data_IF_682686604077
#
_entry.id   IF_682686604077
#
_cell.length_a   1.000
_cell.length_b   1.000
_cell.length_c   1.000
_cell.angle_alpha   90.00
_cell.angle_beta   90.00
_cell.angle_gamma   90.00
#
_symmetry.space_group_name_H-M   'P 1'
#
loop_
_entity.id
_entity.type
_entity.pdbx_description
1 polymer ?
#
# COMPACT_ATOMS: atom_id res chain seq x y z
N UNK A 1 13.56 -10.76 1.45
CA UNK A 1 12.92 -9.87 1.63
C UNK A 1 11.97 -9.27 2.80
N UNK A 2 11.95 -7.75 3.26
CA UNK A 2 11.77 -7.06 4.27
C UNK A 2 10.50 -6.34 3.66
N UNK A 3 8.98 -6.53 4.33
CA UNK A 3 8.37 -5.68 3.42
C UNK A 3 7.49 -4.40 4.58
N UNK A 4 7.30 -3.52 4.52
CA UNK A 4 6.78 -2.29 5.47
C UNK A 4 5.73 -1.72 4.33
N UNK A 5 4.76 -1.47 4.88
CA UNK A 5 3.14 -1.07 4.20
C UNK A 5 2.43 -0.20 5.50
N UNK A 6 2.69 1.23 5.14
CA UNK A 6 1.94 2.33 6.21
C UNK A 6 0.56 2.99 5.38
N UNK A 7 -0.30 2.59 6.15
CA UNK A 7 -1.54 3.41 5.87
C UNK A 7 -1.82 4.90 6.59
N UNK A 8 -1.59 6.03 6.08
CA UNK A 8 -2.34 7.39 6.65
C UNK A 8 -3.09 7.63 7.18
N UNK A 9 -4.34 6.69 6.77
CA UNK A 9 -5.58 6.96 7.51
C UNK A 9 -5.44 6.01 8.97
N UNK A 10 -4.17 5.23 9.28
CA UNK A 10 -4.08 4.71 10.43
C UNK A 10 -3.14 5.55 11.17
N UNK A 11 -2.58 6.38 10.93
CA UNK A 11 -1.71 7.51 11.54
C UNK A 11 -2.67 8.91 12.38
N UNK A 12 -3.12 8.27 13.71
CA UNK A 12 -3.84 9.95 14.02
C UNK A 12 -3.48 11.36 13.42
N UNK A 13 -2.09 11.60 13.41
CA UNK A 13 -2.17 13.21 13.02
C UNK A 13 -2.16 12.89 10.83
N UNK A 14 -1.48 12.19 10.43
CA UNK A 14 -1.91 12.16 9.13
C UNK A 14 -3.43 12.01 8.74
N UNK A 15 -4.02 11.04 9.20
CA UNK A 15 -5.68 11.15 9.37
C UNK A 15 -6.65 12.38 9.21
N UNK A 16 -6.12 13.59 9.96
CA UNK A 16 -6.37 14.91 10.31
C UNK A 16 -6.29 15.95 9.05
N UNK A 17 -5.11 15.74 8.05
CA UNK A 17 -5.10 16.05 6.63
C UNK A 17 -5.70 15.53 5.16
N UNK A 18 -6.96 16.16 5.16
CA UNK A 18 -7.65 15.84 4.08
C UNK A 18 -7.05 15.05 3.04
N UNK A 19 -6.11 15.46 2.39
CA UNK A 19 -5.45 14.84 1.02
C UNK A 19 -4.47 13.39 1.49
N UNK A 20 -3.92 13.50 2.39
CA UNK A 20 -2.93 12.44 2.93
C UNK A 20 -3.93 11.40 2.92
N UNK A 21 -5.01 11.06 4.12
CA UNK A 21 -5.82 9.97 4.39
C UNK A 21 -5.96 9.23 3.57
N UNK A 22 -5.74 8.98 1.86
CA UNK A 22 -6.36 8.32 0.59
C UNK A 22 -4.96 7.82 0.23
N UNK A 23 -3.75 8.47 1.22
CA UNK A 23 -2.44 7.42 0.85
C UNK A 23 -1.86 6.83 1.61
N UNK A 24 -1.52 5.44 0.64
CA UNK A 24 -0.85 4.20 1.20
C UNK A 24 1.11 4.70 0.97
N UNK A 25 1.77 4.34 1.68
CA UNK A 25 2.88 4.32 1.66
C UNK A 25 3.79 2.88 1.50
N UNK A 26 4.38 2.36 0.88
CA UNK A 26 5.23 0.74 0.80
C UNK A 26 6.74 0.83 0.51
N UNK A 27 7.38 0.74 1.49
CA UNK A 27 8.74 0.42 1.51
C UNK A 27 9.00 -0.81 1.52
N UNK A 28 9.90 -1.55 0.60
CA UNK A 28 10.79 -2.92 0.42
C UNK A 28 12.01 -2.88 0.97
N UNK A 29 12.41 -3.56 1.40
CA UNK A 29 14.08 -3.79 1.09
C UNK A 29 14.35 -5.64 1.03
N UNK A 30 15.21 -5.94 -0.76
CA UNK A 30 14.91 -7.03 -0.88
C UNK A 30 16.72 -7.27 -1.03
N UNK A 31 17.48 -8.39 -0.79
CA UNK A 31 18.39 -8.84 -1.04
C UNK A 31 18.35 -10.32 -1.71
N UNK A 32 19.20 -10.18 -3.08
CA UNK A 32 19.11 -11.65 -3.91
C UNK A 32 20.95 -11.89 -4.47
N UNK A 33 21.09 -13.26 -4.45
CA UNK A 33 22.58 -13.92 -4.45
C UNK A 33 22.80 -14.20 -3.08
N UNK A 34 22.65 -14.69 -2.48
CA UNK A 34 22.84 -14.71 -1.43
C UNK A 34 23.38 -16.09 -0.48
N UNK A 35 22.37 -16.85 -1.29
CA UNK A 35 22.49 -18.43 -1.47
C UNK A 35 23.65 -18.96 -2.09
N UNK A 36 24.01 -20.30 -1.05
CA UNK A 36 25.28 -20.86 -1.32
C UNK A 36 25.79 -21.24 -2.48
N UNK A 37 25.13 -21.36 -3.76
CA UNK A 37 25.47 -21.73 -5.36
C UNK A 37 26.04 -20.74 -5.93
N UNK A 38 27.45 -20.92 -5.95
CA UNK A 38 28.20 -20.10 -6.69
C UNK A 38 28.41 -19.65 -7.75
N UNK A 39 27.95 -18.34 -7.98
CA UNK A 39 27.91 -17.79 -9.62
C UNK A 39 26.79 -16.14 -9.74
N UNK A 40 25.89 -16.23 -8.68
CA UNK A 40 25.11 -15.40 -8.87
C UNK A 40 25.33 -13.92 -8.30
N UNK A 41 24.93 -12.98 -9.10
CA UNK A 41 25.77 -11.57 -8.65
C UNK A 41 24.79 -11.00 -7.45
N UNK A 42 25.45 -10.94 -5.98
CA UNK A 42 24.77 -10.14 -4.86
C UNK A 42 24.51 -8.73 -5.20
N UNK A 43 22.95 -8.55 -5.34
CA UNK A 43 22.13 -7.34 -5.38
C UNK A 43 21.59 -7.06 -3.59
N UNK A 44 21.17 -5.35 -4.28
CA UNK A 44 20.12 -5.40 -2.57
C UNK A 44 19.11 -4.15 -3.07
N UNK A 45 17.96 -4.19 -2.76
CA UNK A 45 17.16 -3.47 -3.51
C UNK A 45 16.26 -2.75 -2.51
N UNK A 46 16.08 -1.57 -2.74
CA UNK A 46 15.65 -0.79 -1.68
C UNK A 46 14.01 -0.55 -3.00
N UNK A 47 12.86 -1.01 -2.40
CA UNK A 47 11.70 -0.82 -3.19
C UNK A 47 11.20 0.35 -2.59
N UNK A 48 10.12 0.99 -3.29
CA UNK A 48 9.49 2.38 -2.69
C UNK A 48 8.07 2.42 -3.29
N UNK A 49 7.10 3.23 -3.02
CA UNK A 49 5.36 3.21 -3.47
C UNK A 49 4.89 4.00 -2.94
N UNK A 50 4.01 4.94 -3.48
CA UNK A 50 2.87 5.59 -2.88
C UNK A 50 1.63 5.31 -3.71
N UNK A 51 0.54 4.63 -3.03
CA UNK A 51 -0.67 4.43 -3.26
C UNK A 51 -1.99 4.90 -2.93
N UNK A 52 -3.13 4.66 -3.42
CA UNK A 52 -4.47 5.57 -2.98
C UNK A 52 -5.15 4.00 -2.33
N UNK A 53 -5.53 4.58 -0.87
CA UNK A 53 -6.38 3.75 -0.51
C UNK A 53 -7.71 3.56 -0.94
N UNK A 54 -8.19 3.10 -1.76
CA UNK A 54 -9.64 3.00 -2.85
C UNK A 54 -10.59 2.82 -2.22
N UNK A 55 -10.76 2.05 -0.94
CA UNK A 55 -11.27 1.97 -0.41
C UNK A 55 -12.12 3.14 1.04
N UNK A 56 -10.82 3.79 1.29
CA UNK A 56 -11.48 5.35 1.68
C UNK A 56 -12.18 6.36 0.82
N UNK A 57 -11.63 5.60 -0.27
CA UNK A 57 -12.44 7.16 -1.62
C UNK A 57 -13.99 6.69 -1.50
N UNK A 58 -13.86 5.40 -1.86
CA UNK A 58 -15.59 5.18 -1.77
C UNK A 58 -16.24 5.27 -0.95
N UNK A 59 -15.76 5.10 0.52
CA UNK A 59 -16.34 5.74 1.61
C UNK A 59 -16.95 6.82 1.56
N UNK A 60 -16.22 7.73 1.11
CA UNK A 60 -16.59 9.32 0.87
C UNK A 60 -17.15 9.65 -0.22
N UNK A 61 -17.29 9.05 -1.44
CA UNK A 61 -18.06 8.97 -2.12
C UNK A 61 -19.35 7.95 -2.81
N UNK A 62 -19.25 6.91 -3.38
CA UNK A 62 -20.09 5.89 -3.22
C UNK A 62 -21.07 5.31 -1.95
N UNK A 63 -20.54 5.32 -1.02
CA UNK A 63 -20.93 4.87 0.18
C UNK A 63 -21.38 6.23 1.19
N UNK A 64 -21.23 7.48 0.53
CA UNK A 64 -21.41 8.57 1.61
C UNK A 64 -22.37 8.60 2.33
N UNK A 65 -23.91 8.11 1.34
CA UNK A 65 -25.19 8.50 2.17
C UNK A 65 -25.55 6.82 2.73
N UNK A 66 -24.64 5.41 2.69
CA UNK A 66 -24.59 4.67 2.74
C UNK A 66 -23.99 3.90 4.16
N UNK A 67 -23.00 4.74 4.35
CA UNK A 67 -21.95 4.74 5.90
C UNK A 67 -21.76 3.36 6.41
N UNK A 68 -21.87 2.57 6.93
CA UNK A 68 -21.70 1.63 7.84
C UNK A 68 -23.07 0.13 7.16
N UNK A 69 -23.02 0.12 6.01
CA UNK A 69 -23.95 -0.75 5.64
C UNK A 69 -23.10 -1.70 5.21
N UNK A 70 -23.81 -2.95 5.58
CA UNK A 70 -23.30 -4.45 4.97
C UNK A 70 -22.82 -4.52 3.68
N UNK A 71 -22.90 -3.85 2.60
CA UNK A 71 -22.41 -3.56 1.30
C UNK A 71 -20.73 -2.59 1.26
N UNK A 72 -20.71 -1.82 2.27
CA UNK A 72 -19.76 -1.08 2.72
C UNK A 72 -18.77 -2.12 3.00
N UNK A 73 -19.33 -2.88 3.93
CA UNK A 73 -18.20 -3.75 4.56
C UNK A 73 -17.41 -5.21 4.27
N UNK A 74 -18.19 -5.64 2.81
CA UNK A 74 -17.69 -6.51 2.18
C UNK A 74 -17.03 -5.76 1.22
N UNK A 75 -17.00 -5.09 1.08
CA UNK A 75 -16.59 -4.40 -0.44
C UNK A 75 -15.16 -3.63 0.04
N UNK A 76 -15.15 -3.07 1.67
CA UNK A 76 -13.76 -2.81 2.34
C UNK A 76 -13.05 -3.77 2.40
N UNK A 77 -13.55 -5.22 2.90
CA UNK A 77 -13.18 -6.05 3.33
C UNK A 77 -12.59 -7.25 2.09
N UNK A 78 -12.88 -7.10 0.47
CA UNK A 78 -12.31 -7.46 -0.48
C UNK A 78 -11.53 -6.26 -0.86
N UNK A 79 -11.17 -5.06 -0.80
CA UNK A 79 -10.63 -4.16 -1.10
C UNK A 79 -9.25 -4.05 -0.25
N UNK A 80 -9.18 -4.69 0.71
CA UNK A 80 -8.05 -4.96 1.75
C UNK A 80 -7.09 -6.09 1.60
N UNK A 81 -7.76 -6.91 0.59
CA UNK A 81 -7.24 -8.30 0.48
C UNK A 81 -6.53 -8.03 -1.16
N UNK A 82 -7.47 -7.35 -2.22
CA UNK A 82 -7.34 -7.00 -3.14
C UNK A 82 -6.42 -5.64 -3.46
N UNK A 83 -5.20 -5.24 -4.16
CA UNK A 83 -4.95 -4.05 -4.26
C UNK A 83 -5.49 -3.78 -5.99
N UNK A 84 -6.03 -2.75 -6.34
CA UNK A 84 -6.44 -2.04 -7.40
C UNK A 84 -5.37 -1.84 -8.21
N UNK A 85 -5.29 -2.22 -9.47
CA UNK A 85 -4.09 -1.98 -10.09
C UNK A 85 -4.62 -0.32 -10.68
N UNK A 86 -3.32 0.23 -11.01
CA UNK A 86 -3.12 1.51 -11.47
C UNK A 86 -3.45 2.68 -10.54
N UNK A 87 -3.68 1.85 -9.45
CA UNK A 87 -3.21 2.87 -8.17
C UNK A 87 -2.26 3.52 -7.30
N UNK A 88 -1.08 2.97 -7.82
CA UNK A 88 0.09 2.63 -7.02
C UNK A 88 1.10 2.83 -7.76
N UNK A 89 2.18 4.11 -7.47
CA UNK A 89 3.17 4.33 -8.19
C UNK A 89 4.09 3.91 -7.69
N UNK A 90 5.22 2.56 -8.18
CA UNK A 90 6.57 2.07 -7.68
C UNK A 90 7.69 2.77 -8.00
N UNK A 91 9.29 2.37 -6.98
CA UNK A 91 10.16 2.73 -7.85
C UNK A 91 10.66 1.59 -7.12
N UNK A 92 12.54 1.02 -7.39
CA UNK A 92 13.20 0.25 -7.30
C UNK A 92 14.67 0.73 -7.56
N UNK A 93 15.35 0.82 -6.41
CA UNK A 93 16.40 1.39 -6.41
C UNK A 93 17.17 0.13 -5.78
N UNK A 94 18.44 0.29 -6.85
CA UNK A 94 19.78 -0.92 -6.52
C UNK A 94 20.92 0.12 -5.99
N UNK A 95 21.06 -0.87 -4.81
CA UNK A 95 21.93 -0.16 -4.00
C UNK A 95 23.54 -0.86 -4.25
#
# INVERSE_FOLDING_TARGET
TYLLALKASGIPALRQIEPLRYFELALGYGTRGYEPNLGEERSRHVYYGISLNVAELLGVTAFRDSRGSRGQRVTNGVLEVLQIPGTAALADHRL
#
